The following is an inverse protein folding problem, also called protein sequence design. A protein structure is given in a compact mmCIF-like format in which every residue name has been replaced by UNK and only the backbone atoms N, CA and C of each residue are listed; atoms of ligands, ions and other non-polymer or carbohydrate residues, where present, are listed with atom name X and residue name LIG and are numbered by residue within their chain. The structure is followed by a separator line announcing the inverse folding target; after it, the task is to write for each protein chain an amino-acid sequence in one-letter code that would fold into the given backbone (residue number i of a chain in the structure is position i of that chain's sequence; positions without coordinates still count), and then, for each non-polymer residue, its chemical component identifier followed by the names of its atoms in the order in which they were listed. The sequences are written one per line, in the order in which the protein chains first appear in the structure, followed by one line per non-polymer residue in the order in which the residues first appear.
data_IF_577621494430
#
_entry.id   IF_577621494430
#
_cell.length_a   1.000
_cell.length_b   1.000
_cell.length_c   1.000
_cell.angle_alpha   90.00
_cell.angle_beta   90.00
_cell.angle_gamma   90.00
#
_symmetry.space_group_name_H-M   'P 1'
#
loop_
_entity.id
_entity.type
_entity.pdbx_description
1 polymer ?
#
# COMPACT_ATOMS: atom_id res chain seq x y z
N UNK A 1 -15.09 11.80 -1.21
CA UNK A 1 -16.00 12.23 0.00
C UNK A 1 -14.89 12.89 1.25
N UNK A 2 -15.78 14.52 1.38
CA UNK A 2 -14.86 14.90 2.29
C UNK A 2 -16.10 15.32 3.68
N UNK A 3 -17.53 14.49 3.58
CA UNK A 3 -18.25 14.41 4.57
C UNK A 3 -19.15 13.89 3.65
N UNK A 4 -19.98 13.29 4.97
CA UNK A 4 -21.11 12.22 4.86
C UNK A 4 -22.11 12.77 6.45
N UNK A 5 -23.54 13.65 5.88
CA UNK A 5 -24.30 13.70 6.73
C UNK A 5 -25.53 12.94 6.42
N UNK A 6 -26.56 12.98 7.15
CA UNK A 6 -27.42 11.87 6.85
C UNK A 6 -29.09 12.21 8.52
N UNK A 7 -30.13 12.77 8.06
CA UNK A 7 -30.91 13.30 9.25
C UNK A 7 -32.45 12.44 8.68
N UNK A 8 -33.48 12.40 9.28
CA UNK A 8 -34.50 12.05 9.55
C UNK A 8 -35.71 13.66 8.58
N UNK A 9 -36.51 13.21 8.22
CA UNK A 9 -36.97 14.69 7.46
C UNK A 9 -38.46 14.40 8.70
N UNK A 10 -39.22 15.11 8.74
CA UNK A 10 -40.78 15.10 9.31
C UNK A 10 -41.56 14.00 8.76
N UNK A 11 -41.08 14.24 7.18
CA UNK A 11 -42.19 13.25 6.23
C UNK A 11 -41.80 11.96 6.19
N UNK A 12 -40.87 11.40 6.90
CA UNK A 12 -40.78 9.79 6.83
C UNK A 12 -39.17 9.78 5.72
N UNK A 13 -38.97 10.84 5.01
CA UNK A 13 -37.71 10.85 3.96
C UNK A 13 -36.60 11.23 5.42
N UNK A 14 -35.15 10.67 4.34
CA UNK A 14 -34.12 11.05 5.14
C UNK A 14 -33.50 12.20 3.77
N UNK A 15 -32.78 13.11 4.94
CA UNK A 15 -32.06 14.01 3.93
C UNK A 15 -30.08 13.42 4.01
N UNK A 16 -29.83 13.91 2.91
CA UNK A 16 -28.57 13.14 3.20
C UNK A 16 -27.68 15.14 2.30
N UNK A 17 -26.65 14.90 3.06
CA UNK A 17 -25.56 16.04 3.06
C UNK A 17 -24.38 15.35 2.34
N UNK A 18 -23.66 15.51 1.14
CA UNK A 18 -22.56 14.96 1.11
C UNK A 18 -21.50 16.21 0.17
N UNK A 19 -21.02 15.79 1.15
CA UNK A 19 -19.94 16.93 0.66
C UNK A 19 -18.62 16.63 -0.27
N UNK A 20 -18.03 17.06 -1.10
CA UNK A 20 -17.70 16.65 -2.10
C UNK A 20 -16.19 17.01 -2.61
N UNK A 21 -14.83 17.01 -2.47
CA UNK A 21 -13.94 17.64 -2.71
C UNK A 21 -13.14 16.96 -4.40
N UNK A 22 -12.97 18.08 -5.13
CA UNK A 22 -12.01 17.54 -5.85
C UNK A 22 -10.59 17.95 -6.18
N UNK A 23 -9.54 17.33 -6.51
CA UNK A 23 -8.16 17.48 -6.19
C UNK A 23 -7.60 17.76 -7.36
N UNK A 24 -8.06 17.54 -8.08
CA UNK A 24 -7.70 17.78 -9.69
C UNK A 24 -8.61 18.93 -10.73
N UNK A 25 -8.54 19.09 -11.44
CA UNK A 25 -8.50 20.33 -12.32
C UNK A 25 -9.66 20.30 -13.18
N UNK A 26 -10.23 18.55 -13.63
CA UNK A 26 -11.25 18.27 -14.29
C UNK A 26 -12.53 18.03 -13.18
N UNK A 27 -13.85 18.66 -13.86
CA UNK A 27 -15.24 18.54 -13.15
C UNK A 27 -15.46 17.86 -14.11
N UNK A 28 -16.22 16.86 -14.08
CA UNK A 28 -16.87 15.87 -14.85
C UNK A 28 -18.23 15.66 -13.92
N UNK A 29 -19.36 15.42 -14.50
CA UNK A 29 -20.57 15.25 -14.01
C UNK A 29 -20.04 13.56 -13.30
N UNK A 30 -20.78 13.26 -12.14
CA UNK A 30 -20.03 12.41 -11.37
C UNK A 30 -21.49 11.30 -11.30
N UNK A 31 -21.85 10.29 -10.80
CA UNK A 31 -22.67 9.31 -10.70
C UNK A 31 -22.23 8.85 -9.00
N UNK A 32 -23.33 9.07 -8.27
CA UNK A 32 -23.61 8.97 -7.00
C UNK A 32 -24.52 7.83 -6.29
N UNK A 33 -24.08 7.07 -5.73
CA UNK A 33 -24.66 5.80 -5.11
C UNK A 33 -24.74 5.87 -3.64
N UNK A 34 -25.84 5.67 -3.27
CA UNK A 34 -26.81 5.51 -2.03
C UNK A 34 -27.03 4.35 -1.73
N UNK A 35 -26.75 3.86 -0.48
CA UNK A 35 -26.95 1.99 -0.68
C UNK A 35 -27.98 2.76 0.79
N UNK A 36 -29.06 1.51 1.38
CA UNK A 36 -30.05 1.31 2.15
C UNK A 36 -29.84 0.52 3.18
N UNK A 37 -30.54 0.27 4.18
CA UNK A 37 -30.47 -0.73 5.25
C UNK A 37 -30.36 -1.91 4.48
N UNK A 38 -31.43 -2.03 3.47
CA UNK A 38 -32.33 -3.23 2.68
C UNK A 38 -31.02 -3.55 1.70
N UNK A 39 -30.13 -2.92 1.62
CA UNK A 39 -29.22 -3.14 0.43
C UNK A 39 -29.69 -2.96 -0.71
N UNK A 40 -30.66 -2.20 -1.49
CA UNK A 40 -31.06 -1.72 -2.20
C UNK A 40 -30.43 0.01 -2.78
N UNK A 41 -30.37 0.43 -3.43
CA UNK A 41 -29.41 1.40 -3.99
C UNK A 41 -30.54 2.64 -4.81
N UNK A 42 -29.97 3.82 -4.68
CA UNK A 42 -30.37 4.85 -5.28
C UNK A 42 -29.52 5.69 -6.23
N UNK A 43 -29.20 5.74 -7.40
CA UNK A 43 -28.56 6.30 -7.92
C UNK A 43 -28.99 7.76 -8.67
N UNK A 44 -28.29 8.94 -8.69
CA UNK A 44 -28.13 10.24 -8.86
C UNK A 44 -26.91 10.73 -9.27
N UNK A 45 -26.91 11.62 -10.34
CA UNK A 45 -25.61 12.74 -11.42
C UNK A 45 -25.59 14.00 -10.38
N UNK A 46 -24.60 14.15 -9.73
CA UNK A 46 -24.03 15.05 -9.13
C UNK A 46 -23.76 16.05 -10.42
N UNK A 47 -24.10 16.81 -10.85
CA UNK A 47 -23.21 17.93 -11.70
C UNK A 47 -22.84 19.52 -10.90
N UNK A 48 -21.87 19.02 -10.53
CA UNK A 48 -20.96 20.22 -10.19
C UNK A 48 -21.07 21.44 -11.26
N UNK A 49 -21.81 22.41 -11.48
CA UNK A 49 -22.10 23.50 -12.54
C UNK A 49 -21.29 25.10 -11.79
N UNK A 50 -20.77 24.63 -11.11
CA UNK A 50 -20.04 25.87 -10.24
C UNK A 50 -18.35 25.85 -10.01
N UNK A 51 -17.90 24.92 -10.91
CA UNK A 51 -16.22 24.75 -11.13
C UNK A 51 -15.41 24.31 -10.14
N UNK A 52 -15.92 24.42 -8.90
CA UNK A 52 -15.06 24.61 -7.48
C UNK A 52 -14.92 23.06 -7.11
N UNK A 53 -13.26 23.27 -6.20
CA UNK A 53 -12.56 22.29 -5.78
C UNK A 53 -13.64 21.61 -4.69
N UNK A 54 -14.82 22.42 -3.93
CA UNK A 54 -15.19 22.01 -3.15
C UNK A 54 -17.17 22.37 -3.44
N UNK A 55 -17.65 21.24 -3.19
CA UNK A 55 -19.25 21.54 -2.87
C UNK A 55 -20.05 20.61 -2.49
N UNK A 56 -20.92 20.81 -1.88
CA UNK A 56 -22.14 20.02 -1.12
C UNK A 56 -23.50 19.57 -2.36
N UNK A 57 -23.54 17.89 -1.91
CA UNK A 57 -24.28 18.03 -2.86
C UNK A 57 -25.66 17.35 -1.52
N UNK A 58 -26.74 17.95 -2.09
CA UNK A 58 -27.67 17.86 -0.98
C UNK A 58 -29.51 17.11 -2.27
N UNK A 59 -29.77 16.15 -1.40
CA UNK A 59 -31.01 15.05 -2.11
C UNK A 59 -31.48 14.63 -1.08
N UNK A 60 -32.83 13.61 -0.80
CA UNK A 60 -33.54 13.28 -0.33
C UNK A 60 -33.80 12.00 -0.38
N UNK A 61 -34.02 11.23 0.21
CA UNK A 61 -34.20 9.52 -0.32
C UNK A 61 -35.19 9.22 0.60
N UNK A 62 -35.98 8.23 0.49
CA UNK A 62 -37.24 7.50 1.01
C UNK A 62 -36.83 6.58 1.84
N UNK A 63 -35.71 6.05 1.96
CA UNK A 63 -35.15 5.19 2.90
C UNK A 63 -34.02 5.45 3.53
N UNK A 64 -33.76 4.79 4.63
CA UNK A 64 -32.34 5.47 5.17
C UNK A 64 -31.12 4.97 4.77
N UNK A 65 -30.27 6.00 4.49
CA UNK A 65 -28.58 5.79 3.95
C UNK A 65 -28.18 5.11 4.94
N UNK A 66 -27.51 4.32 4.31
CA UNK A 66 -25.98 3.36 4.77
C UNK A 66 -24.64 3.73 4.67
N UNK A 67 -24.61 4.05 3.33
CA UNK A 67 -23.50 4.36 2.66
C UNK A 67 -23.17 5.12 1.09
N UNK A 68 -22.64 5.67 1.07
CA UNK A 68 -22.37 6.75 -0.22
C UNK A 68 -21.40 6.27 -1.20
N UNK A 69 -21.13 5.93 -2.28
CA UNK A 69 -20.07 5.93 -3.51
C UNK A 69 -20.14 6.80 -4.60
N UNK A 70 -19.59 7.62 -4.62
CA UNK A 70 -19.03 8.36 -5.79
C UNK A 70 -18.03 7.35 -6.75
N UNK A 71 -18.73 7.46 -8.48
CA UNK A 71 -18.45 6.64 -9.51
C UNK A 71 -18.66 5.26 -9.16
N UNK A 72 -19.38 4.58 -8.85
CA UNK A 72 -19.40 3.27 -8.40
C UNK A 72 -19.20 2.71 -9.86
N UNK A 73 -19.41 2.54 -10.42
CA UNK A 73 -19.12 2.18 -11.64
C UNK A 73 -17.66 2.37 -12.37
N UNK A 74 -16.91 3.13 -11.72
CA UNK A 74 -15.18 2.95 -11.93
C UNK A 74 -15.17 3.90 -13.53
N UNK A 75 -15.70 4.95 -13.70
CA UNK A 75 -15.76 5.40 -15.22
C UNK A 75 -14.72 6.39 -15.10
N UNK A 76 -14.55 7.07 -14.25
CA UNK A 76 -13.45 7.92 -14.32
C UNK A 76 -12.30 8.09 -13.68
N UNK A 77 -11.27 8.74 -14.16
CA UNK A 77 -9.70 8.87 -14.26
C UNK A 77 -9.60 9.42 -13.03
N UNK A 78 -9.97 8.57 -11.64
CA UNK A 78 -9.55 9.41 -10.20
C UNK A 78 -8.29 8.29 -10.14
N UNK A 79 -7.58 8.71 -9.35
CA UNK A 79 -5.95 8.48 -8.54
C UNK A 79 -6.47 7.69 -7.33
N UNK A 80 -7.13 7.69 -6.90
CA UNK A 80 -7.69 7.44 -5.61
C UNK A 80 -9.08 7.12 -5.32
N UNK A 81 -9.18 5.84 -5.18
CA UNK A 81 -10.83 5.36 -5.22
C UNK A 81 -11.02 5.27 -3.60
N UNK A 82 -10.10 5.39 -2.70
CA UNK A 82 -10.60 4.85 -1.57
C UNK A 82 -11.21 6.08 -0.40
N UNK A 83 -11.01 7.13 -1.36
CA UNK A 83 -11.87 8.25 -0.85
C UNK A 83 -13.31 8.52 -1.50
N UNK A 84 -13.78 7.42 -2.38
CA UNK A 84 -15.35 7.93 -3.49
C UNK A 84 -16.13 6.86 -2.56
N UNK A 85 -16.17 5.95 -1.43
CA UNK A 85 -16.67 5.73 -0.51
C UNK A 85 -16.96 6.38 0.67
N UNK A 86 -18.08 6.06 1.25
CA UNK A 86 -18.25 6.35 2.96
C UNK A 86 -18.47 4.76 3.45
N UNK A 87 -18.21 3.77 2.64
CA UNK A 87 -18.01 2.06 3.35
C UNK A 87 -17.32 1.43 2.11
N UNK A 88 -16.31 1.04 2.04
CA UNK A 88 -15.35 0.26 1.55
C UNK A 88 -15.92 -0.74 1.46
N UNK A 89 -15.98 -1.70 0.22
CA UNK A 89 -16.44 -3.18 -0.01
C UNK A 89 -15.12 -3.70 0.54
N UNK A 90 -15.52 -4.91 1.35
CA UNK A 90 -14.25 -5.73 1.67
C UNK A 90 -14.66 -6.89 1.45
N UNK A 91 -13.60 -7.56 -0.03
CA UNK A 91 -13.93 -9.05 -0.77
C UNK A 91 -12.94 -9.77 0.07
N UNK A 92 -13.21 -11.16 0.49
CA UNK A 92 -12.48 -12.22 0.86
C UNK A 92 -12.51 -13.90 0.04
N UNK A 93 -11.46 -13.72 -0.56
CA UNK A 93 -11.44 -14.73 -1.20
C UNK A 93 -10.30 -15.33 -1.58
N UNK A 94 -9.78 -16.76 -1.82
CA UNK A 94 -8.90 -17.79 -2.21
C UNK A 94 -7.78 -17.44 -2.93
N UNK A 95 -6.93 -17.52 -3.05
CA UNK A 95 -5.93 -16.73 -4.19
C UNK A 95 -5.80 -18.11 -4.84
N UNK A 96 -5.88 -18.42 -6.31
CA UNK A 96 -5.65 -18.82 -7.28
C UNK A 96 -4.67 -18.52 -8.26
N UNK A 97 -3.63 -19.68 -8.32
CA UNK A 97 -2.50 -18.63 -9.59
C UNK A 97 -3.53 -18.74 -10.77
N UNK A 98 -3.52 -17.60 -11.53
CA UNK A 98 -4.06 -17.00 -12.50
C UNK A 98 -5.22 -16.20 -12.08
N UNK A 99 -6.11 -16.08 -11.63
CA UNK A 99 -7.48 -15.24 -11.22
C UNK A 99 -6.82 -13.65 -10.52
N UNK A 100 -6.38 -13.18 -11.99
CA UNK A 100 -6.25 -11.87 -11.31
C UNK A 100 -7.57 -10.55 -11.19
N UNK A 101 -7.99 -10.73 -9.97
CA UNK A 101 -9.02 -9.70 -9.65
C UNK A 101 -8.47 -8.88 -8.40
N UNK A 102 -8.03 -7.86 -9.16
CA UNK A 102 -8.13 -6.32 -8.37
C UNK A 102 -8.58 -4.92 -8.87
N UNK A 103 -10.39 -5.12 -8.50
CA UNK A 103 -10.70 -3.68 -8.39
C UNK A 103 -9.68 -2.85 -8.28
N UNK A 104 -10.34 -1.41 -8.44
CA UNK A 104 -9.88 0.14 -7.83
C UNK A 104 -10.44 0.21 -6.77
N UNK A 105 -11.84 -0.48 -6.49
CA UNK A 105 -12.62 0.49 -5.59
C UNK A 105 -13.45 -0.46 -4.41
N UNK A 106 -12.62 -1.70 -4.39
CA UNK A 106 -12.87 -2.80 -3.26
C UNK A 106 -11.68 -3.14 -2.37
N UNK A 107 -11.42 -3.31 -1.01
CA UNK A 107 -10.28 -4.23 -0.64
C UNK A 107 -10.19 -5.16 -0.76
N UNK A 108 -9.20 -6.02 -1.00
CA UNK A 108 -9.21 -7.53 -1.29
C UNK A 108 -8.44 -8.05 -0.35
N UNK A 109 -9.04 -9.23 0.40
CA UNK A 109 -7.78 -10.04 1.32
C UNK A 109 -8.00 -11.16 0.67
N UNK A 110 -7.12 -11.46 0.17
CA UNK A 110 -6.57 -12.85 -0.24
C UNK A 110 -6.11 -14.08 0.41
N UNK A 111 -6.40 -15.23 0.66
CA UNK A 111 -5.42 -16.19 1.25
C UNK A 111 -5.38 -17.02 0.64
N UNK A 112 -4.01 -17.99 0.76
CA UNK A 112 -3.61 -19.10 0.28
C UNK A 112 -3.05 -20.20 1.45
N UNK A 113 -2.65 -21.28 1.30
CA UNK A 113 -1.85 -22.09 1.74
C UNK A 113 -0.16 -22.22 0.87
N UNK A 114 0.47 -22.08 1.87
CA UNK A 114 2.00 -22.08 1.57
C UNK A 114 2.62 -23.02 1.91
N UNK A 115 4.24 -23.08 1.46
CA UNK A 115 4.79 -24.45 2.18
C UNK A 115 6.31 -23.20 1.93
N UNK A 116 6.88 -23.76 2.72
CA UNK A 116 8.81 -23.51 2.94
C UNK A 116 8.99 -24.60 2.85
N UNK A 117 10.50 -24.75 2.01
CA UNK A 117 11.47 -25.77 2.27
C UNK A 117 12.47 -24.85 1.99
N UNK A 118 13.33 -26.00 3.45
CA UNK A 118 14.75 -24.91 3.77
C UNK A 118 15.33 -26.67 4.01
N UNK A 119 16.62 -26.95 3.01
CA UNK A 119 17.17 -28.41 3.41
C UNK A 119 18.01 -28.14 4.34
N UNK A 120 18.59 -27.12 4.78
CA UNK A 120 20.04 -27.28 5.74
C UNK A 120 19.41 -27.01 6.93
N UNK A 121 18.10 -26.40 7.17
CA UNK A 121 17.74 -25.86 8.74
C UNK A 121 16.52 -26.19 9.24
N UNK A 122 15.76 -25.80 8.18
CA UNK A 122 13.88 -26.27 8.96
C UNK A 122 13.26 -27.12 8.32
N UNK A 123 13.80 -28.43 7.14
CA UNK A 123 12.78 -28.80 6.57
C UNK A 123 11.47 -28.61 5.82
N UNK A 124 10.58 -29.05 5.98
CA UNK A 124 9.18 -28.85 5.82
C UNK A 124 8.69 -27.57 6.68
N UNK A 125 8.13 -26.73 6.32
CA UNK A 125 7.03 -25.54 6.43
C UNK A 125 5.62 -25.16 6.32
N UNK A 126 4.60 -25.89 6.48
CA UNK A 126 3.71 -25.66 5.86
C UNK A 126 2.98 -24.24 7.00
N UNK A 127 2.19 -23.48 5.90
CA UNK A 127 1.92 -22.36 6.23
C UNK A 127 0.63 -21.23 5.89
N UNK A 128 0.35 -20.20 5.74
CA UNK A 128 -0.72 -19.15 5.53
C UNK A 128 0.06 -18.37 5.33
N UNK A 129 -0.48 -17.74 3.84
CA UNK A 129 -0.40 -16.18 3.65
C UNK A 129 -1.51 -15.41 3.32
N UNK A 130 -1.72 -14.79 3.80
CA UNK A 130 -2.90 -13.17 3.74
C UNK A 130 -2.49 -12.17 3.52
N UNK A 131 -2.79 -11.64 1.77
CA UNK A 131 -2.30 -10.40 1.05
C UNK A 131 -3.50 -9.44 1.57
N UNK A 132 -3.60 -8.39 1.85
CA UNK A 132 -4.44 -7.07 1.57
C UNK A 132 -4.02 -6.30 1.15
N UNK A 133 -5.16 -5.96 -0.20
CA UNK A 133 -4.99 -4.92 -1.23
C UNK A 133 -5.87 -4.21 -1.72
N UNK A 134 -5.63 -3.59 -2.12
CA UNK A 134 -6.35 -1.74 -2.34
C UNK A 134 -5.47 -1.27 -3.82
N UNK A 135 -6.08 -2.27 -5.12
CA UNK A 135 -5.63 -1.80 -6.32
C UNK A 135 -3.90 -1.60 -6.43
N UNK A 136 -4.37 -0.40 -6.77
CA UNK A 136 -2.58 -0.11 -7.10
C UNK A 136 -2.24 0.55 -6.24
N UNK A 137 -2.60 1.09 -5.16
CA UNK A 137 -2.28 2.12 -3.93
C UNK A 137 -1.69 1.83 -2.79
N UNK A 138 -2.36 0.14 -2.36
CA UNK A 138 -1.10 -0.37 -1.21
C UNK A 138 -1.84 -1.66 -1.49
N UNK A 139 -0.55 -2.35 -0.76
CA UNK A 139 -0.24 -4.38 -0.85
C UNK A 139 0.11 -4.18 0.48
N UNK A 140 -0.25 -5.13 1.50
CA UNK A 140 0.45 -6.06 2.62
C UNK A 140 0.05 -7.55 2.88
N UNK A 141 1.13 -7.85 2.62
CA UNK A 141 0.99 -9.55 2.90
C UNK A 141 1.32 -9.78 4.51
N UNK A 142 0.59 -10.81 4.78
CA UNK A 142 1.24 -11.45 6.50
C UNK A 142 1.72 -12.94 6.04
N UNK A 143 2.43 -13.20 6.28
CA UNK A 143 2.62 -15.07 5.90
C UNK A 143 3.54 -15.43 7.36
N UNK A 144 3.05 -16.86 7.52
CA UNK A 144 3.09 -17.75 9.16
C UNK A 144 3.20 -19.28 8.42
N UNK A 145 4.58 -19.68 8.58
CA UNK A 145 5.26 -21.02 8.40
C UNK A 145 5.51 -21.83 10.05
N UNK A 146 5.01 -22.80 10.37
CA UNK A 146 5.54 -23.63 11.34
C UNK A 146 6.29 -24.85 10.59
N UNK A 147 7.81 -24.87 10.91
CA UNK A 147 9.20 -25.65 10.92
C UNK A 147 8.83 -26.64 11.91
N UNK A 148 8.54 -27.84 11.34
CA UNK A 148 7.97 -29.32 12.07
C UNK A 148 9.20 -29.56 12.93
N UNK A 149 10.63 -29.56 12.10
CA UNK A 149 11.65 -30.12 12.03
C UNK A 149 12.80 -29.55 13.65
N UNK A 150 12.43 -27.88 13.34
CA UNK A 150 13.15 -26.99 14.61
C UNK A 150 12.32 -26.32 15.48
N UNK A 151 10.53 -26.96 15.32
CA UNK A 151 9.72 -25.95 16.42
C UNK A 151 9.78 -24.58 16.10
N UNK A 152 10.26 -23.96 15.32
CA UNK A 152 9.67 -22.48 14.40
C UNK A 152 8.63 -21.83 13.94
N UNK A 153 8.64 -20.54 14.50
CA UNK A 153 7.61 -19.97 13.66
C UNK A 153 8.45 -18.90 12.84
N UNK A 154 8.04 -19.23 11.68
CA UNK A 154 8.34 -18.61 10.66
C UNK A 154 7.64 -17.59 10.16
N UNK A 155 7.76 -16.24 10.01
CA UNK A 155 7.00 -15.13 9.78
C UNK A 155 7.52 -13.81 8.93
N UNK A 156 6.21 -13.38 8.07
CA UNK A 156 6.65 -12.23 7.35
C UNK A 156 5.53 -11.26 7.34
N UNK A 157 5.90 -9.86 8.03
CA UNK A 157 4.94 -8.86 7.71
C UNK A 157 5.26 -7.87 6.85
N UNK A 158 4.97 -7.23 5.45
CA UNK A 158 5.24 -6.35 4.66
C UNK A 158 4.57 -5.71 3.44
N UNK A 159 4.55 -4.92 2.94
CA UNK A 159 3.87 -4.16 2.21
C UNK A 159 4.29 -2.57 1.77
N UNK A 160 3.60 -2.16 1.00
CA UNK A 160 3.58 -0.49 0.32
C UNK A 160 2.28 0.07 0.67
N UNK A 161 2.28 1.22 0.68
CA UNK A 161 1.63 2.20 0.51
C UNK A 161 1.51 3.61 -0.13
N UNK A 162 0.99 4.00 -1.13
CA UNK A 162 1.10 5.13 -1.74
C UNK A 162 0.37 6.56 -0.80
N UNK A 163 0.56 7.47 -0.21
CA UNK A 163 -0.85 8.43 0.44
C UNK A 163 -1.08 9.32 -0.38
N UNK A 164 -1.36 8.99 -1.91
CA UNK A 164 -1.62 9.69 -3.20
C UNK A 164 -1.98 11.04 -2.73
N UNK A 165 -2.84 11.57 -2.01
CA UNK A 165 -3.24 12.69 -1.32
C UNK A 165 -1.98 13.87 -0.68
N UNK A 166 -1.60 13.13 0.50
CA UNK A 166 -0.72 13.89 1.29
C UNK A 166 0.89 14.36 0.62
N UNK A 167 1.02 12.68 -0.06
CA UNK A 167 2.20 12.69 -0.31
C UNK A 167 2.71 12.20 -2.19
N UNK A 168 1.92 12.77 -3.02
CA UNK A 168 2.19 12.17 -4.48
C UNK A 168 3.28 11.84 -5.05
N UNK A 169 2.93 10.24 -5.47
CA UNK A 169 4.33 9.57 -5.91
C UNK A 169 5.40 9.48 -5.07
N UNK A 170 4.62 8.98 -4.06
CA UNK A 170 5.87 8.85 -2.79
C UNK A 170 5.04 6.92 -2.49
N UNK A 171 6.03 6.28 -2.10
CA UNK A 171 5.48 4.98 -1.80
C UNK A 171 6.38 4.72 -0.14
N UNK A 172 5.56 4.38 0.32
CA UNK A 172 6.25 4.24 2.00
C UNK A 172 6.17 2.88 1.60
N UNK A 173 7.62 1.76 1.84
CA UNK A 173 7.34 0.59 2.08
C UNK A 173 8.11 -0.08 3.83
N UNK A 174 7.81 -1.13 3.97
CA UNK A 174 7.97 -1.59 5.71
C UNK A 174 7.79 -2.92 5.41
N UNK A 175 8.16 -3.79 6.27
CA UNK A 175 8.89 -5.05 6.59
C UNK A 175 9.52 -5.61 7.45
N UNK A 176 9.31 -6.45 8.40
CA UNK A 176 9.43 -7.45 9.38
C UNK A 176 8.98 -9.27 8.95
N UNK A 177 10.59 -9.51 9.29
CA UNK A 177 10.56 -11.29 9.07
C UNK A 177 11.20 -11.74 10.00
N UNK A 178 10.98 -13.09 10.34
CA UNK A 178 11.79 -13.72 11.24
C UNK A 178 11.59 -14.99 10.12
N UNK A 179 12.81 -15.37 9.73
CA UNK A 179 13.64 -17.04 8.72
C UNK A 179 14.98 -17.34 9.67
N UNK A 180 14.82 -18.94 9.09
CA UNK A 180 16.12 -19.30 9.29
C UNK A 180 17.19 -18.49 9.32
N UNK A 181 17.83 -18.31 10.38
CA UNK A 181 19.32 -17.32 10.68
C UNK A 181 19.02 -15.93 10.22
N UNK A 182 17.61 -15.14 10.00
CA UNK A 182 17.84 -13.39 9.71
C UNK A 182 16.27 -13.46 10.68
N UNK A 183 16.36 -12.45 11.15
CA UNK A 183 15.76 -11.44 11.74
C UNK A 183 15.75 -10.53 11.39
N UNK A 184 14.61 -9.49 10.85
CA UNK A 184 14.55 -8.45 9.64
C UNK A 184 14.15 -7.40 10.57
N UNK A 185 13.72 -6.10 10.50
CA UNK A 185 13.30 -5.45 9.97
C UNK A 185 13.33 -4.01 9.59
N UNK A 186 12.70 -3.59 8.77
CA UNK A 186 13.17 -2.36 7.90
C UNK A 186 12.25 -1.65 7.27
N UNK A 187 12.12 -0.35 7.10
CA UNK A 187 11.69 0.53 5.96
C UNK A 187 12.03 1.62 5.22
N UNK A 188 11.33 2.08 4.35
CA UNK A 188 11.92 2.85 2.92
C UNK A 188 10.65 3.97 2.66
N UNK A 189 11.28 5.10 2.20
CA UNK A 189 10.37 5.99 1.31
C UNK A 189 11.00 6.39 -0.06
N UNK A 190 10.18 6.08 -0.79
CA UNK A 190 10.69 6.17 -1.87
C UNK A 190 9.84 7.56 -2.62
N UNK A 191 10.56 8.21 -3.69
CA UNK A 191 9.89 9.22 -3.90
C UNK A 191 10.43 9.27 -5.34
N UNK A 192 9.26 9.40 -6.30
CA UNK A 192 9.60 9.47 -7.89
C UNK A 192 8.99 11.02 -8.50
N UNK A 193 9.97 11.57 -9.65
CA UNK A 193 9.94 12.70 -10.24
C UNK A 193 9.69 11.81 -11.88
N UNK A 194 8.67 12.00 -11.85
CA UNK A 194 8.23 12.14 -13.51
C UNK A 194 7.89 13.28 -14.34
N UNK A 195 8.68 13.42 -15.40
CA UNK A 195 7.83 14.97 -15.76
C UNK A 195 6.99 14.24 -17.09
N UNK A 196 5.74 14.54 -17.60
CA UNK A 196 4.80 13.96 -18.16
C UNK A 196 5.51 13.97 -19.38
N UNK A 197 4.85 13.08 -20.25
CA UNK A 197 5.45 12.97 -21.87
C UNK A 197 7.03 12.28 -22.18
N UNK A 198 6.80 11.08 -21.67
CA UNK A 198 7.53 9.85 -22.82
C UNK A 198 9.00 9.76 -23.03
N UNK A 199 9.66 11.32 -22.79
CA UNK A 199 11.10 11.62 -23.39
C UNK A 199 11.70 12.47 -22.06
N UNK A 200 11.35 12.67 -20.74
CA UNK A 200 11.94 13.11 -19.74
C UNK A 200 12.74 12.51 -18.72
N UNK A 201 13.70 12.75 -18.29
CA UNK A 201 14.25 11.45 -17.57
C UNK A 201 13.42 11.40 -15.90
N UNK A 202 13.20 9.80 -15.31
CA UNK A 202 12.93 9.31 -14.07
C UNK A 202 13.31 9.47 -13.07
N UNK A 203 13.22 10.38 -12.30
CA UNK A 203 14.53 10.20 -11.20
C UNK A 203 13.64 9.56 -10.22
N UNK A 204 14.34 9.14 -9.24
CA UNK A 204 13.28 8.57 -7.94
C UNK A 204 14.62 8.48 -6.63
N UNK A 205 14.30 9.04 -5.72
CA UNK A 205 14.87 9.00 -4.36
C UNK A 205 14.36 8.12 -3.42
N UNK A 206 15.35 7.45 -2.72
CA UNK A 206 14.77 6.14 -1.73
C UNK A 206 15.21 6.56 -0.66
N UNK A 207 15.03 6.80 1.16
CA UNK A 207 15.88 6.68 1.66
C UNK A 207 15.20 5.68 2.60
N UNK A 208 16.10 4.69 3.53
CA UNK A 208 14.79 3.81 4.23
C UNK A 208 15.96 3.39 5.27
N UNK A 209 16.12 2.37 6.15
CA UNK A 209 16.51 1.99 7.30
C UNK A 209 16.68 0.34 7.21
N UNK A 210 16.93 -0.58 7.87
CA UNK A 210 16.67 -1.89 8.46
C UNK A 210 17.52 -2.15 9.34
N UNK A 211 16.80 -2.97 10.54
CA UNK A 211 17.84 -3.59 11.09
C UNK A 211 17.79 -4.93 11.38
N UNK A 212 18.62 -5.59 12.01
CA UNK A 212 19.11 -7.16 12.14
C UNK A 212 19.41 -7.07 13.63
N UNK A 213 19.28 -7.88 14.43
CA UNK A 213 18.93 -7.90 16.06
C UNK A 213 19.81 -9.08 16.27
N UNK A 214 19.44 -10.23 14.83
CA UNK A 214 20.28 -11.60 15.27
C UNK A 214 20.55 -11.57 13.89
N UNK A 215 22.16 -11.83 13.52
CA UNK A 215 22.85 -12.07 12.42
C UNK A 215 23.35 -13.18 12.53
N UNK A 216 23.39 -14.28 11.55
CA UNK A 216 24.09 -15.72 11.33
C UNK A 216 25.35 -15.06 10.87
N UNK A 217 26.43 -15.93 11.50
CA UNK A 217 27.66 -15.87 11.36
C UNK A 217 27.91 -16.17 9.67
N UNK A 218 27.62 -17.00 8.87
CA UNK A 218 27.40 -17.58 7.95
C UNK A 218 27.42 -16.37 7.22
N UNK A 219 26.43 -15.64 7.02
CA UNK A 219 25.97 -14.53 6.40
C UNK A 219 26.60 -13.34 6.25
N UNK A 220 27.20 -13.01 8.15
CA UNK A 220 28.10 -12.05 8.14
C UNK A 220 29.61 -12.55 7.59
N UNK A 221 30.01 -13.52 7.26
CA UNK A 221 31.26 -13.82 6.74
C UNK A 221 31.08 -13.66 5.30
N UNK A 222 30.05 -13.74 4.49
CA UNK A 222 29.81 -13.55 3.23
C UNK A 222 29.93 -11.76 2.86
N UNK A 223 29.33 -11.02 4.00
CA UNK A 223 29.44 -9.68 4.15
C UNK A 223 31.08 -8.94 4.54
N UNK A 224 31.70 -9.48 5.10
CA UNK A 224 33.05 -9.33 5.45
C UNK A 224 33.04 -9.25 7.15
N UNK A 225 32.14 -9.74 7.97
CA UNK A 225 32.01 -9.38 9.11
C UNK A 225 32.37 -11.05 9.76
N UNK A 226 33.29 -11.00 10.89
CA UNK A 226 33.56 -12.32 11.51
C UNK A 226 32.78 -12.72 12.63
N UNK A 227 31.86 -12.45 13.21
CA UNK A 227 31.11 -12.22 14.34
C UNK A 227 29.12 -12.36 13.95
N UNK A 228 29.07 -12.65 15.40
CA UNK A 228 26.97 -12.91 15.31
C UNK A 228 27.39 -11.39 16.08
N UNK A 229 26.34 -10.42 15.79
CA UNK A 229 25.81 -8.89 16.30
C UNK A 229 24.71 -8.45 15.48
N UNK A 230 24.47 -7.30 16.25
CA UNK A 230 23.39 -6.25 15.32
C UNK A 230 24.18 -5.63 14.38
N UNK A 231 22.76 -5.31 13.56
CA UNK A 231 23.39 -4.76 12.03
C UNK A 231 22.19 -3.92 11.78
N UNK A 232 22.70 -2.60 12.01
CA UNK A 232 21.58 -1.22 11.18
C UNK A 232 21.77 -0.67 10.46
N UNK A 233 21.55 -0.43 9.40
CA UNK A 233 21.77 0.16 8.35
C UNK A 233 20.67 1.59 7.91
N UNK A 234 21.49 2.46 8.09
CA UNK A 234 20.73 3.63 6.65
C UNK A 234 20.90 3.70 5.59
N UNK A 235 19.81 4.03 4.72
CA UNK A 235 20.33 4.40 2.94
C UNK A 235 19.64 5.07 2.43
N UNK A 236 20.60 5.78 1.61
CA UNK A 236 20.43 6.92 0.93
C UNK A 236 20.33 6.20 -0.39
N UNK A 237 19.42 6.18 -1.80
CA UNK A 237 19.41 5.81 -3.37
C UNK A 237 19.14 6.95 -3.86
N UNK A 238 19.86 7.58 -5.22
CA UNK A 238 18.97 8.30 -6.07
C UNK A 238 19.35 6.92 -7.71
N UNK A 239 18.27 7.00 -7.74
CA UNK A 239 18.41 6.59 -9.42
C UNK A 239 17.65 7.52 -10.34
N UNK A 240 18.73 7.63 -11.85
CA UNK A 240 18.06 8.66 -12.87
C UNK A 240 18.23 7.77 -14.06
N UNK A 241 16.98 8.10 -14.89
CA UNK A 241 17.12 7.32 -16.21
C UNK A 241 16.81 8.62 -16.78
N UNK A 242 17.83 8.71 -17.89
CA UNK A 242 18.18 10.04 -19.10
C UNK A 242 18.59 9.17 -20.40
N UNK A 243 17.45 9.31 -21.14
CA UNK A 243 17.78 8.57 -22.49
C UNK A 243 17.47 6.80 -22.64
N UNK A 244 19.13 6.72 -23.22
CA UNK A 244 19.58 5.04 -22.78
C UNK A 244 20.60 5.00 -21.26
N UNK A 245 20.51 5.60 -20.77
CA UNK A 245 21.41 6.16 -19.65
C UNK A 245 21.33 5.62 -18.17
N UNK A 246 21.62 4.60 -17.73
CA UNK A 246 20.68 4.77 -15.90
C UNK A 246 22.19 5.18 -15.18
N UNK A 247 21.52 6.17 -14.21
CA UNK A 247 22.92 6.16 -13.09
C UNK A 247 22.36 5.73 -11.59
N UNK A 248 23.07 6.03 -11.30
CA UNK A 248 22.43 4.93 -9.44
C UNK A 248 24.11 5.42 -8.59
N UNK A 249 23.28 6.19 -7.44
CA UNK A 249 23.89 6.84 -6.18
C UNK A 249 23.75 6.13 -5.33
N UNK A 250 24.68 4.91 -4.35
CA UNK A 250 23.97 4.31 -3.31
C UNK A 250 24.90 4.53 -1.85
N UNK A 251 24.18 5.47 -0.73
CA UNK A 251 24.54 6.07 0.26
C UNK A 251 24.25 4.82 1.12
N UNK A 252 25.27 4.28 1.85
CA UNK A 252 24.74 3.60 3.70
C UNK A 252 25.82 3.96 4.48
N UNK A 253 25.48 3.32 5.62
CA UNK A 253 26.02 3.93 6.71
C UNK A 253 25.13 3.12 8.33
N UNK A 254 26.22 3.04 9.03
CA UNK A 254 25.48 2.12 10.24
C UNK A 254 25.11 2.89 10.85
N UNK A 255 23.74 2.33 11.84
CA UNK A 255 22.87 3.36 12.84
C UNK A 255 23.41 3.27 14.08
N UNK A 256 24.56 3.53 14.26
CA UNK A 256 24.92 3.70 15.80
C UNK A 256 25.18 2.58 16.58
N UNK A 257 23.86 2.87 17.91
CA UNK A 257 23.70 1.78 18.54
C UNK A 257 23.35 0.62 18.46
N UNK A 258 22.43 0.94 16.98
CA UNK A 258 21.57 -0.53 16.39
C UNK A 258 22.95 -1.32 16.06
N UNK A 259 23.80 -1.09 15.68
CA UNK A 259 24.54 -1.60 14.87
C UNK A 259 26.09 -1.65 15.80
N UNK A 260 26.52 -3.39 15.72
CA UNK A 260 28.04 -3.51 16.38
C UNK A 260 29.19 -3.02 15.06
N UNK A 261 28.61 -2.87 13.88
CA UNK A 261 29.64 -2.46 13.07
C UNK A 261 29.64 -0.80 12.58
N UNK A 262 30.67 -0.68 12.41
CA UNK A 262 30.40 1.25 11.97
C UNK A 262 31.30 0.70 10.59
N UNK A 263 30.53 1.58 9.76
CA UNK A 263 30.57 1.51 8.51
C UNK A 263 29.99 2.57 7.41
N UNK A 264 30.50 3.42 6.31
CA UNK A 264 29.97 3.86 5.55
C UNK A 264 30.03 3.35 4.28
N UNK A 265 29.55 3.77 3.09
CA UNK A 265 29.50 3.27 1.85
C UNK A 265 28.93 4.15 0.99
N UNK A 266 29.54 4.42 -0.05
CA UNK A 266 29.03 5.27 -1.33
C UNK A 266 29.92 3.88 -2.43
N UNK A 267 28.29 4.10 -3.27
CA UNK A 267 28.65 3.22 -4.49
C UNK A 267 28.05 3.59 -5.90
N UNK A 268 28.52 3.88 -7.11
CA UNK A 268 27.95 4.86 -7.85
C UNK A 268 28.18 4.09 -9.08
N UNK A 269 27.01 3.49 -9.86
CA UNK A 269 26.90 3.22 -11.23
C UNK A 269 26.86 3.61 -12.38
N UNK A 270 26.85 3.36 -13.40
CA UNK A 270 26.08 3.88 -14.70
C UNK A 270 26.33 2.97 -15.68
#
# INVERSE_FOLDING_TARGET
IKSFKKSPNSDGTWSVKLGIESIGSRFIPLLVETTFEDGTTDRRWWKNHLWRYEDTFNYSVDKKPVSVTIDPDVQTVDLDFRNNTTNMKKTLMFDWPGLWYNPRNEYVIRWMPNFYYHQESSGFAPGLTLDFDYGPYESSTVRANYAYETQDLYWYLGGWRQPVHFFPRTTFHYWAYNRPGVKELGGEVEKQWNRVYGRTPTHTISAGFYVQPAYDSTRAVNLGYDSNGKLGVGYLNWSSEIGSVDMNVNGASSLGNLSDWNFNRLTVTG
#
